data_IF_024799365793
#
_entry.id   IF_024799365793
#
_cell.length_a   1.000
_cell.length_b   1.000
_cell.length_c   1.000
_cell.angle_alpha   90.00
_cell.angle_beta   90.00
_cell.angle_gamma   90.00
#
_symmetry.space_group_name_H-M   'P 1'
#
loop_
_entity.id
_entity.type
_entity.pdbx_description
1 polymer ?
#
# COMPACT_ATOMS: atom_id res chain seq x y z
N UNK A 1 10.67 11.24 12.46
CA UNK A 1 9.64 10.48 12.30
C UNK A 1 8.03 10.17 13.20
N UNK A 2 7.26 11.12 12.61
CA UNK A 2 6.16 11.02 13.80
C UNK A 2 5.08 9.31 13.31
N UNK A 3 5.59 8.66 13.92
CA UNK A 3 4.73 7.66 13.97
C UNK A 3 3.90 7.30 14.07
N UNK A 4 2.79 7.20 14.46
CA UNK A 4 1.79 6.72 15.65
C UNK A 4 0.73 5.38 15.08
N UNK A 5 1.11 4.18 16.63
CA UNK A 5 0.62 3.12 16.34
C UNK A 5 -0.77 2.75 16.96
N UNK A 6 -1.69 2.47 16.20
CA UNK A 6 -3.25 2.10 17.39
C UNK A 6 -3.41 0.40 16.82
N UNK A 7 -3.98 0.00 18.25
CA UNK A 7 -4.11 -1.16 18.06
C UNK A 7 -2.86 -2.74 17.86
N UNK A 8 -2.00 -2.13 17.17
CA UNK A 8 -0.96 -2.86 16.17
C UNK A 8 0.69 -3.02 17.43
N UNK A 9 0.16 -4.27 18.52
CA UNK A 9 1.85 -4.89 19.24
C UNK A 9 2.28 -5.60 18.72
N UNK A 10 1.84 -5.88 17.09
CA UNK A 10 3.28 -6.90 16.71
C UNK A 10 4.40 -6.28 16.06
N UNK A 11 5.80 -6.71 17.07
CA UNK A 11 6.96 -6.40 16.61
C UNK A 11 7.34 -6.43 15.43
N UNK A 12 7.28 -7.42 14.64
CA UNK A 12 7.59 -7.83 13.22
C UNK A 12 6.69 -6.68 12.22
N UNK A 13 5.38 -6.06 12.29
CA UNK A 13 4.51 -5.62 11.60
C UNK A 13 5.38 -4.04 11.80
N UNK A 14 6.05 -3.90 12.91
CA UNK A 14 6.32 -2.38 13.43
C UNK A 14 7.37 -2.59 12.29
N UNK A 15 8.55 -3.12 12.77
CA UNK A 15 10.00 -3.16 12.07
C UNK A 15 9.68 -3.26 10.54
N UNK A 16 8.84 -4.15 9.99
CA UNK A 16 9.25 -3.98 8.49
C UNK A 16 8.38 -2.75 8.01
N UNK A 17 6.93 -2.05 8.76
CA UNK A 17 6.65 -0.42 8.30
C UNK A 17 7.91 0.46 8.10
N UNK A 18 8.54 0.49 9.88
CA UNK A 18 9.34 1.23 10.22
C UNK A 18 10.64 1.54 8.74
N UNK A 19 11.11 0.17 8.61
CA UNK A 19 12.65 -0.21 7.49
C UNK A 19 11.73 -0.05 5.82
N UNK A 20 10.57 0.07 5.98
CA UNK A 20 9.94 0.30 4.60
C UNK A 20 10.12 2.31 4.88
N UNK A 21 9.45 2.95 5.37
CA UNK A 21 9.23 4.05 5.77
C UNK A 21 10.68 5.27 5.96
N UNK A 22 11.16 4.64 6.57
CA UNK A 22 12.92 4.87 6.50
C UNK A 22 13.44 5.37 5.17
N UNK A 23 12.79 4.47 3.77
CA UNK A 23 13.04 5.25 2.49
C UNK A 23 12.76 6.00 1.78
N UNK A 24 11.19 6.30 2.45
CA UNK A 24 10.18 7.21 1.69
C UNK A 24 10.64 8.67 2.43
N UNK A 25 11.70 9.10 2.40
CA UNK A 25 12.28 10.77 2.98
C UNK A 25 11.53 11.75 2.68
N UNK A 26 10.21 11.65 1.32
CA UNK A 26 9.08 12.93 1.16
C UNK A 26 8.62 12.59 2.06
N UNK A 27 8.17 11.79 2.69
CA UNK A 27 6.70 11.33 3.78
C UNK A 27 7.29 11.43 5.29
N UNK A 28 8.48 12.18 5.60
CA UNK A 28 8.86 12.13 6.87
C UNK A 28 8.07 13.54 7.63
N UNK A 29 7.74 14.48 6.64
CA UNK A 29 7.23 15.71 7.77
C UNK A 29 5.92 15.27 7.98
N UNK A 30 4.83 14.45 7.36
CA UNK A 30 3.37 13.74 7.50
C UNK A 30 3.81 13.36 9.19
N UNK A 31 2.18 13.57 9.70
CA UNK A 31 2.06 12.08 10.65
C UNK A 31 1.78 11.30 9.61
N UNK A 32 2.10 10.07 10.37
CA UNK A 32 1.75 8.23 9.43
C UNK A 32 0.82 7.84 10.39
N UNK A 33 -0.33 7.22 10.77
CA UNK A 33 -0.77 6.15 11.81
C UNK A 33 -1.01 4.86 11.21
N UNK A 34 -0.40 4.30 11.85
CA UNK A 34 -0.70 2.53 11.45
C UNK A 34 -1.46 1.59 12.37
N UNK A 35 -2.89 2.11 11.73
CA UNK A 35 -3.28 1.41 12.77
C UNK A 35 -3.62 -0.27 12.05
N UNK A 36 -3.81 -1.24 12.85
CA UNK A 36 -4.39 -2.45 13.04
C UNK A 36 -5.91 -2.95 13.21
N UNK A 37 -6.55 -3.52 12.44
CA UNK A 37 -8.15 -3.64 12.84
C UNK A 37 -8.33 -4.61 11.69
N UNK A 38 -9.72 -5.18 11.96
CA UNK A 38 -10.49 -5.80 11.60
C UNK A 38 -11.19 -5.71 10.05
N UNK A 39 -10.18 -6.07 8.60
CA UNK A 39 -10.98 -5.27 7.22
C UNK A 39 -11.07 -6.66 6.26
N UNK A 40 -12.46 -6.11 5.82
CA UNK A 40 -13.13 -6.84 5.36
C UNK A 40 -13.27 -7.05 3.53
N UNK A 41 -12.31 -5.36 2.70
CA UNK A 41 -12.39 -5.65 1.81
C UNK A 41 -10.88 -5.83 1.22
N UNK A 42 -9.93 -5.40 2.10
CA UNK A 42 -8.27 -5.49 1.33
C UNK A 42 -7.41 -6.31 2.85
N UNK A 43 -6.13 -6.61 2.80
CA UNK A 43 -5.08 -7.07 3.21
C UNK A 43 -4.87 -5.19 4.18
N UNK A 44 -4.82 -5.21 3.24
CA UNK A 44 -3.58 -3.21 3.95
C UNK A 44 -4.59 -2.18 2.83
N UNK A 45 -4.57 -0.81 3.51
CA UNK A 45 -4.51 0.14 2.81
C UNK A 45 -4.64 0.97 3.47
N UNK A 46 -3.87 1.85 2.40
CA UNK A 46 -3.68 3.72 2.50
C UNK A 46 -4.74 4.52 2.30
N UNK A 47 -4.99 5.72 2.94
CA UNK A 47 -5.89 6.72 3.56
C UNK A 47 -5.41 7.85 3.76
N UNK A 48 -5.93 9.10 2.79
CA UNK A 48 -5.65 10.37 3.62
C UNK A 48 -6.67 10.29 5.22
N UNK A 49 -6.53 11.19 5.81
CA UNK A 49 -7.04 11.34 7.02
C UNK A 49 -8.14 12.60 6.63
N UNK A 50 -8.92 12.61 6.45
CA UNK A 50 -9.86 13.15 5.78
C UNK A 50 -10.87 13.72 7.06
N UNK A 51 -10.41 14.49 8.53
CA UNK A 51 -11.29 15.00 9.35
C UNK A 51 -12.04 16.13 8.34
N UNK A 52 -13.22 16.77 8.75
CA UNK A 52 -14.01 17.14 8.22
C UNK A 52 -13.32 19.07 8.74
N UNK A 53 -12.87 18.95 9.90
CA UNK A 53 -12.03 20.01 10.45
C UNK A 53 -10.45 20.19 9.57
N UNK A 54 -9.87 19.60 8.78
CA UNK A 54 -8.74 19.24 8.25
C UNK A 54 -8.74 19.43 6.64
N UNK A 55 -9.77 19.70 5.94
CA UNK A 55 -10.51 20.20 4.72
C UNK A 55 -9.91 21.07 4.42
N UNK A 56 -9.43 22.44 5.09
CA UNK A 56 -8.54 23.61 5.09
C UNK A 56 -7.29 23.53 5.77
N UNK A 57 -6.84 22.66 5.95
CA UNK A 57 -5.60 22.66 6.77
C UNK A 57 -4.40 21.75 5.65
N UNK A 58 -3.31 22.27 5.56
CA UNK A 58 -2.25 22.61 4.94
C UNK A 58 -1.60 21.16 4.86
N UNK A 59 -1.47 20.70 6.29
CA UNK A 59 -0.88 19.55 7.01
C UNK A 59 -1.89 18.37 6.73
N UNK A 60 -1.95 17.61 5.88
CA UNK A 60 -2.50 16.01 5.55
C UNK A 60 -1.85 14.84 6.59
N UNK A 61 -2.48 14.39 6.92
CA UNK A 61 -2.00 13.26 7.58
C UNK A 61 -2.61 11.79 7.03
N UNK A 62 -1.92 10.85 7.43
CA UNK A 62 -1.97 10.10 6.60
C UNK A 62 -2.06 8.40 7.57
N UNK A 63 -3.33 7.93 7.08
CA UNK A 63 -3.14 6.61 7.86
C UNK A 63 -3.31 4.70 6.65
N UNK A 64 -2.34 4.21 7.39
CA UNK A 64 -2.56 2.62 6.87
C UNK A 64 -3.03 2.00 8.02
N UNK A 65 -3.63 1.52 7.43
CA UNK A 65 -4.54 0.24 7.52
C UNK A 65 -4.21 -1.02 7.41
N UNK A 66 -4.24 -1.78 8.64
CA UNK A 66 -3.41 -3.10 8.56
C UNK A 66 -4.32 -4.08 8.74
N UNK A 67 -4.57 -5.29 8.15
CA UNK A 67 -5.88 -6.51 8.92
C UNK A 67 -4.80 -7.52 10.27
N UNK A 68 -5.75 -7.51 10.63
CA UNK A 68 -5.70 -8.50 11.62
C UNK A 68 -5.48 -10.55 10.53
N UNK A 69 -6.55 -10.32 9.76
CA UNK A 69 -6.26 -11.59 8.93
C UNK A 69 -6.20 -10.77 7.24
N UNK A 70 -5.41 -11.44 6.30
CA UNK A 70 -5.09 -11.40 5.33
C UNK A 70 -6.95 -11.48 4.52
N UNK A 71 -7.14 -10.59 3.59
CA UNK A 71 -8.07 -10.92 2.56
C UNK A 71 -8.86 -12.58 2.41
N UNK A 72 -10.38 -12.71 2.53
CA UNK A 72 -10.60 -13.77 2.34
C UNK A 72 -10.42 -14.64 3.31
N UNK A 73 -9.56 -14.31 4.50
CA UNK A 73 -9.52 -15.77 5.38
C UNK A 73 -9.67 -15.19 6.55
N UNK A 74 -10.39 -15.64 7.47
CA UNK A 74 -10.67 -15.74 8.87
C UNK A 74 -9.72 -16.04 9.44
N UNK A 75 -8.80 -17.21 9.18
CA UNK A 75 -7.85 -17.87 9.73
C UNK A 75 -6.14 -17.58 9.52
N UNK A 76 -5.55 -16.59 8.82
CA UNK A 76 -4.22 -16.74 8.55
C UNK A 76 -4.38 -15.40 8.60
N UNK A 77 -3.31 -14.44 9.78
CA UNK A 77 -2.99 -13.50 10.55
C UNK A 77 -1.94 -12.67 9.13
N UNK A 78 -2.11 -11.54 8.84
CA UNK A 78 -0.77 -10.84 8.33
C UNK A 78 0.30 -10.72 9.15
N UNK A 79 0.53 -11.03 10.69
CA UNK A 79 1.98 -11.37 10.96
C UNK A 79 2.86 -12.27 10.65
N UNK A 80 1.66 -13.78 9.87
CA UNK A 80 2.59 -14.94 9.77
C UNK A 80 2.99 -15.05 8.44
N UNK A 81 3.00 -13.32 7.72
CA UNK A 81 2.69 -13.51 6.27
C UNK A 81 4.93 -13.14 6.23
N UNK A 82 5.38 -13.94 5.53
CA UNK A 82 6.88 -13.42 5.09
C UNK A 82 7.56 -11.93 5.38
N UNK A 83 8.12 -11.52 5.78
CA UNK A 83 8.87 -10.21 6.14
C UNK A 83 9.08 -9.49 4.75
N UNK A 84 9.49 -10.08 3.45
CA UNK A 84 9.52 -9.59 2.36
C UNK A 84 7.95 -9.41 1.55
N UNK A 85 7.09 -9.74 2.06
CA UNK A 85 5.81 -9.85 1.56
C UNK A 85 5.12 -8.68 2.41
N UNK A 86 5.15 -8.34 3.52
CA UNK A 86 4.87 -7.32 4.16
C UNK A 86 5.40 -6.09 4.03
N UNK A 87 7.02 -6.24 3.66
CA UNK A 87 7.50 -4.98 2.85
C UNK A 87 6.91 -4.91 2.14
N UNK A 88 6.75 -5.47 0.88
CA UNK A 88 5.91 -5.30 -0.59
C UNK A 88 4.64 -4.56 -0.50
N UNK A 89 3.95 -5.40 0.78
CA UNK A 89 2.90 -4.61 0.70
C UNK A 89 2.46 -3.12 1.30
N UNK A 90 3.53 -2.74 2.61
CA UNK A 90 3.88 -1.24 2.87
C UNK A 90 4.00 -0.51 2.01
N UNK A 91 5.30 -0.99 0.72
CA UNK A 91 5.95 -0.08 -0.19
C UNK A 91 5.09 0.57 -0.84
N UNK A 92 3.87 -0.29 -1.61
CA UNK A 92 2.89 -0.57 -2.69
C UNK A 92 1.81 0.69 -1.81
N UNK A 93 1.59 0.22 -0.34
CA UNK A 93 0.78 1.42 0.12
C UNK A 93 1.26 2.80 0.41
N UNK A 94 2.59 2.87 0.85
CA UNK A 94 3.10 4.23 0.46
C UNK A 94 3.56 5.12 -0.68
N UNK A 95 3.71 4.03 -1.72
CA UNK A 95 3.63 4.89 -2.94
C UNK A 95 2.23 5.01 -3.32
N UNK A 96 1.20 4.60 -2.52
CA UNK A 96 -0.16 5.41 -2.42
C UNK A 96 -0.38 7.19 -2.06
N UNK A 97 0.41 6.81 -1.04
CA UNK A 97 0.84 7.88 -0.25
C UNK A 97 1.37 9.17 -0.96
N UNK A 98 2.26 8.81 -1.01
CA UNK A 98 3.43 9.68 -2.21
C UNK A 98 2.34 10.03 -3.51
N UNK A 99 1.63 9.38 -3.97
CA UNK A 99 0.79 9.61 -5.08
C UNK A 99 -0.19 10.84 -5.05
N UNK A 100 -0.74 10.31 -3.77
CA UNK A 100 -2.32 11.05 -3.13
C UNK A 100 -1.52 12.64 -2.57
N UNK A 101 -0.23 12.94 -2.68
CA UNK A 101 0.63 14.26 -1.90
C UNK A 101 0.17 14.88 -3.43
N UNK A 102 0.00 14.46 -4.67
CA UNK A 102 -0.35 15.49 -5.88
C UNK A 102 -1.44 16.20 -6.67
N UNK A 103 -1.88 15.51 -5.26
CA UNK A 103 -3.44 16.01 -5.09
C UNK A 103 -4.51 17.05 -4.22
N UNK A 104 -4.86 18.19 -4.21
CA UNK A 104 -5.19 18.58 -3.25
C UNK A 104 -6.63 18.01 -2.59
N UNK A 105 -7.13 18.26 -1.87
CA UNK A 105 -8.20 17.76 -0.62
C UNK A 105 -9.50 17.50 -2.01
N UNK A 106 -10.12 18.80 -2.41
CA UNK A 106 -10.73 18.40 -3.59
C UNK A 106 -10.69 17.63 -4.79
N UNK A 107 -9.27 17.36 -5.01
CA UNK A 107 -8.95 16.44 -5.96
C UNK A 107 -9.13 14.97 -5.67
N UNK A 108 -8.25 14.91 -3.88
CA UNK A 108 -9.10 13.65 -3.69
C UNK A 108 -10.22 13.27 -3.73
N UNK A 109 -11.15 14.07 -3.58
CA UNK A 109 -12.62 13.51 -3.69
C UNK A 109 -12.65 12.75 -5.12
N UNK A 110 -12.32 13.63 -6.21
CA UNK A 110 -12.50 13.05 -7.68
C UNK A 110 -11.61 11.67 -7.86
N UNK A 111 -10.61 11.83 -7.42
CA UNK A 111 -9.75 10.89 -6.90
C UNK A 111 -10.00 9.56 -6.88
N UNK A 112 -10.84 9.51 -5.54
CA UNK A 112 -11.87 8.14 -5.18
C UNK A 112 -13.12 8.02 -5.75
N UNK A 113 -13.56 8.93 -6.74
CA UNK A 113 -15.12 8.46 -7.28
C UNK A 113 -14.24 8.05 -8.36
N UNK A 114 -13.16 8.36 -9.31
CA UNK A 114 -12.42 7.99 -10.30
C UNK A 114 -11.95 6.77 -10.34
N UNK A 115 -11.53 6.31 -9.03
CA UNK A 115 -11.28 5.26 -8.44
C UNK A 115 -12.00 3.61 -8.68
N UNK A 116 -12.97 4.36 -7.71
CA UNK A 116 -13.86 3.25 -7.84
C UNK A 116 -14.66 3.19 -9.09
N UNK A 117 -14.95 4.19 -10.11
CA UNK A 117 -15.87 3.98 -11.86
C UNK A 117 -15.03 3.79 -12.63
N UNK A 118 -13.86 3.98 -12.86
CA UNK A 118 -13.10 3.94 -13.82
C UNK A 118 -11.56 2.96 -13.96
N UNK A 119 -11.96 1.68 -14.14
CA UNK A 119 -11.06 0.65 -14.95
C UNK A 119 -9.73 1.37 -14.81
N UNK A 120 -9.71 1.86 -15.91
CA UNK A 120 -8.27 2.44 -16.56
C UNK A 120 -7.47 3.66 -15.32
N UNK A 121 -8.41 4.48 -14.47
CA UNK A 121 -7.68 5.01 -13.76
C UNK A 121 -7.18 4.48 -12.66
N UNK A 122 -8.31 3.46 -12.30
CA UNK A 122 -7.80 2.29 -10.80
C UNK A 122 -6.34 1.66 -11.16
N UNK A 123 -6.12 1.42 -12.92
CA UNK A 123 -4.67 0.55 -13.34
C UNK A 123 -3.38 1.76 -13.17
N UNK A 124 -3.96 2.82 -13.39
CA UNK A 124 -2.89 3.58 -13.62
C UNK A 124 -2.68 3.88 -11.64
N UNK A 125 -3.57 4.24 -11.18
CA UNK A 125 -3.06 4.11 -9.47
C UNK A 125 -2.31 3.24 -9.30
N UNK A 126 -2.94 1.87 -9.49
CA UNK A 126 -2.24 0.72 -8.85
C UNK A 126 -0.51 0.90 -9.09
N UNK A 127 -0.28 0.78 -10.55
CA UNK A 127 0.68 1.05 -11.46
C UNK A 127 1.42 2.25 -10.77
N UNK A 128 1.00 3.36 -10.47
CA UNK A 128 2.00 3.79 -10.13
C UNK A 128 2.36 3.84 -8.73
N UNK A 129 1.25 3.38 -7.84
CA UNK A 129 2.04 2.91 -6.56
C UNK A 129 3.03 2.27 -6.58
N UNK A 130 2.85 0.85 -7.55
CA UNK A 130 4.28 0.03 -7.60
C UNK A 130 5.11 1.13 -8.34
N UNK A 131 5.27 1.81 -8.83
CA UNK A 131 6.04 2.48 -9.28
C UNK A 131 6.83 3.45 -8.42
N UNK A 132 6.49 4.18 -7.53
CA UNK A 132 6.90 4.61 -6.39
C UNK A 132 7.62 4.20 -5.31
N UNK A 133 6.84 2.75 -5.50
CA UNK A 133 7.68 1.39 -4.62
C UNK A 133 9.23 0.98 -4.78
N UNK A 134 9.10 0.61 -6.23
CA UNK A 134 9.91 0.26 -6.86
C UNK A 134 11.66 1.50 -7.19
N UNK A 135 10.88 3.03 -7.62
CA UNK A 135 12.14 3.83 -7.18
C UNK A 135 12.11 3.92 -5.89
N UNK A 136 11.93 4.11 -4.88
CA UNK A 136 12.47 3.67 -3.28
C UNK A 136 12.99 2.50 -3.37
N UNK A 137 13.50 1.58 -3.68
CA UNK A 137 13.93 0.52 -3.83
C UNK A 137 13.48 -0.82 -3.33
N UNK A 138 12.36 -0.75 -3.23
CA UNK A 138 11.70 -2.09 -3.10
C UNK A 138 10.76 -2.82 -4.24
N UNK A 139 11.63 -2.80 -5.24
CA UNK A 139 10.98 -3.93 -6.75
C UNK A 139 10.89 -5.51 -6.09
N UNK A 140 12.26 -5.64 -5.51
CA UNK A 140 11.80 -7.13 -5.08
C UNK A 140 10.70 -7.48 -4.24
N UNK A 141 10.78 -6.97 -2.87
CA UNK A 141 9.66 -7.01 -2.38
C UNK A 141 8.35 -7.01 -3.14
N UNK A 142 7.79 -6.22 -4.05
CA UNK A 142 6.73 -5.78 -4.75
C UNK A 142 6.75 -7.14 -5.32
N UNK A 143 7.76 -8.04 -5.92
CA UNK A 143 8.15 -8.79 -6.94
C UNK A 143 7.47 -10.38 -6.02
N UNK A 144 7.68 -10.25 -4.82
CA UNK A 144 7.72 -11.26 -3.47
C UNK A 144 6.14 -11.36 -3.26
N UNK A 145 5.62 -9.80 -2.92
CA UNK A 145 4.49 -9.73 -2.34
C UNK A 145 3.62 -10.11 -3.46
N UNK A 146 3.66 -10.04 -4.99
CA UNK A 146 2.48 -10.51 -6.17
C UNK A 146 2.76 -11.47 -6.02
N UNK A 147 3.85 -12.46 -6.33
CA UNK A 147 3.93 -14.25 -6.20
C UNK A 147 3.25 -14.20 -5.34
N UNK A 148 3.12 -14.17 -3.89
CA UNK A 148 2.84 -14.83 -2.77
C UNK A 148 0.95 -15.00 -3.12
N UNK A 149 0.38 -13.55 -3.67
CA UNK A 149 -0.27 -13.17 -3.71
C UNK A 149 -1.24 -14.27 -4.54
N UNK A 150 -0.71 -14.49 -5.86
CA UNK A 150 -0.62 -15.21 -7.33
C UNK A 150 -0.60 -16.51 -6.96
N UNK A 151 0.24 -16.93 -5.84
CA UNK A 151 0.34 -18.39 -5.90
C UNK A 151 -0.54 -19.02 -4.86
N UNK A 152 -0.35 -18.20 -3.58
CA UNK A 152 -1.08 -18.97 -2.42
C UNK A 152 -2.50 -19.16 -2.19
N UNK A 153 -3.02 -20.45 -1.71
CA UNK A 153 -4.26 -20.90 -2.06
C UNK A 153 -4.90 -19.84 -0.57
N UNK A 154 -4.23 -19.17 0.10
CA UNK A 154 -4.88 -18.16 1.18
C UNK A 154 -6.03 -17.19 0.40
N UNK A 155 -5.46 -17.00 -0.76
CA UNK A 155 -6.58 -15.97 -1.69
C UNK A 155 -7.02 -16.65 -2.44
N UNK A 156 -8.77 -16.32 -2.64
CA UNK A 156 -9.68 -16.17 -3.74
C UNK A 156 -9.32 -16.17 -5.03
N UNK A 157 -9.76 -17.21 -6.07
CA UNK A 157 -9.42 -17.19 -7.30
C UNK A 157 -10.30 -15.77 -7.81
N UNK A 158 -10.93 -15.00 -7.18
CA UNK A 158 -11.65 -13.69 -7.74
C UNK A 158 -10.72 -12.70 -7.28
N UNK A 159 -10.11 -12.30 -6.23
CA UNK A 159 -9.20 -11.44 -5.48
C UNK A 159 -7.70 -11.82 -6.53
N UNK A 160 -7.50 -13.09 -6.66
CA UNK A 160 -6.28 -13.40 -7.71
C UNK A 160 -6.18 -12.77 -9.15
N UNK A 161 -7.89 -12.82 -9.90
CA UNK A 161 -8.07 -11.74 -10.92
C UNK A 161 -8.23 -10.15 -11.06
N UNK A 162 -8.34 -10.06 -9.65
CA UNK A 162 -8.21 -8.41 -9.45
C UNK A 162 -6.63 -8.04 -9.41
N UNK A 163 -6.00 -8.81 -8.90
CA UNK A 163 -4.50 -8.68 -9.09
C UNK A 163 -3.64 -8.32 -10.47
N UNK A 164 -4.11 -9.71 -11.36
CA UNK A 164 -4.07 -9.71 -12.77
C UNK A 164 -4.43 -8.55 -13.40
N UNK A 165 -5.67 -8.09 -13.10
CA UNK A 165 -6.29 -7.38 -13.76
C UNK A 165 -5.70 -5.82 -13.63
N UNK A 166 -5.61 -4.88 -12.45
CA UNK A 166 -5.25 -3.46 -11.82
C UNK A 166 -3.84 -3.69 -11.65
N UNK A 167 -3.44 -4.80 -11.92
CA UNK A 167 -1.89 -4.61 -10.82
C UNK A 167 -0.50 -4.57 -11.38
N UNK A 168 0.65 -3.96 -11.73
CA UNK A 168 1.88 -4.30 -12.36
C UNK A 168 2.38 -5.63 -12.49
N UNK A 169 1.98 -6.34 -13.27
CA UNK A 169 2.77 -7.71 -13.58
C UNK A 169 3.98 -7.71 -13.52
N UNK A 170 4.27 -8.94 -12.77
CA UNK A 170 5.69 -9.15 -11.79
C UNK A 170 7.08 -9.19 -12.93
N UNK A 171 6.47 -9.94 -14.33
CA UNK A 171 7.22 -9.24 -15.74
C UNK A 171 8.01 -7.60 -16.31
N UNK A 172 6.81 -6.83 -15.62
CA UNK A 172 7.20 -5.42 -15.84
C UNK A 172 8.05 -4.90 -14.71
N UNK A 173 7.82 -5.59 -13.55
CA UNK A 173 8.47 -5.02 -12.44
C UNK A 173 9.84 -5.32 -13.12
N UNK A 174 10.21 -6.23 -13.67
CA UNK A 174 11.55 -7.06 -13.39
C UNK A 174 12.39 -6.57 -14.61
N UNK A 175 11.13 -5.73 -15.76
CA UNK A 175 11.63 -4.90 -16.36
C UNK A 175 12.41 -3.66 -16.17
N UNK A 176 11.77 -2.92 -15.38
CA UNK A 176 11.68 -1.76 -14.67
C UNK A 176 13.02 -2.16 -14.20
N UNK A 177 13.51 -2.83 -13.06
CA UNK A 177 14.34 -3.19 -12.21
C UNK A 177 15.75 -2.98 -13.02
N UNK A 178 15.71 -3.49 -13.97
CA UNK A 178 16.70 -3.96 -15.21
C UNK A 178 16.79 -2.37 -15.76
N UNK A 179 16.14 -1.52 -16.02
CA UNK A 179 16.34 -0.62 -16.56
C UNK A 179 16.83 0.47 -15.73
N UNK A 180 16.98 0.39 -14.10
CA UNK A 180 16.84 0.97 -12.89
C UNK A 180 18.88 1.22 -12.79
N UNK A 181 19.53 -0.04 -13.31
CA UNK A 181 20.56 -0.38 -12.87
C UNK A 181 21.77 0.14 -14.35
N UNK A 182 20.97 0.30 -15.23
CA UNK A 182 21.79 1.51 -16.63
C UNK A 182 22.05 2.73 -16.43
#
# INVERSE_FOLDING_TARGET
MKIEYINLNNKKIKNCFSSVYEQFNALHHHQMIVEQKRVGSSTMQAQPKIALSEIFSSSRNYKITVGIYIKDSNKAHVHDLPEEVLKGWFAHELGHVVDYESYTNFGMISYGIKYLTSKSFKKEVEHKADEYAINHGFGHEIIEAKKYILTSPLFSEDYQNIIRTFYMPVKLVEEKLRSTKS
#
